data_IF_284095715671
#
_entry.id   IF_284095715671
#
_cell.length_a   1.000
_cell.length_b   1.000
_cell.length_c   1.000
_cell.angle_alpha   90.00
_cell.angle_beta   90.00
_cell.angle_gamma   90.00
#
_symmetry.space_group_name_H-M   'P 1'
#
loop_
_entity.id
_entity.type
_entity.pdbx_description
1 polymer ?
#
# COMPACT_ATOMS: atom_id res chain seq x y z
N UNK A 1 20.27 53.61 4.28
CA UNK A 1 18.89 52.71 3.82
C UNK A 1 18.74 53.54 2.30
N UNK A 2 18.52 52.93 1.48
CA UNK A 2 17.80 53.28 -0.01
C UNK A 2 16.76 53.89 -0.13
N UNK A 3 15.71 54.76 -0.22
CA UNK A 3 14.51 55.13 -0.56
C UNK A 3 13.74 54.13 -1.52
N UNK A 4 12.46 53.46 -1.02
CA UNK A 4 12.24 52.80 -2.39
C UNK A 4 11.92 53.99 -3.42
N UNK A 5 11.66 53.02 -4.65
CA UNK A 5 12.05 53.84 -5.84
C UNK A 5 10.16 53.51 -6.00
N UNK A 6 9.77 54.66 -6.04
CA UNK A 6 8.63 55.44 -6.03
C UNK A 6 8.28 54.97 -7.64
N UNK A 7 7.77 54.15 -8.25
CA UNK A 7 7.65 53.96 -9.76
C UNK A 7 6.95 52.48 -10.24
N UNK A 8 7.64 51.42 -9.53
CA UNK A 8 7.60 49.98 -10.11
C UNK A 8 6.43 49.34 -9.42
N UNK A 9 5.52 48.88 -10.93
CA UNK A 9 4.38 48.39 -10.14
C UNK A 9 4.88 46.86 -9.92
N UNK A 10 3.61 46.51 -9.17
CA UNK A 10 3.82 44.67 -8.28
C UNK A 10 3.94 43.94 -9.64
N UNK A 11 3.62 44.32 -10.81
CA UNK A 11 4.48 43.16 -11.94
C UNK A 11 5.81 43.50 -12.30
N UNK A 12 5.91 44.62 -12.23
CA UNK A 12 7.87 44.69 -12.88
C UNK A 12 8.60 44.05 -11.69
N UNK A 13 8.10 44.04 -10.46
CA UNK A 13 8.78 43.75 -8.97
C UNK A 13 8.92 42.54 -9.43
N UNK A 14 7.88 41.71 -9.88
CA UNK A 14 7.37 39.80 -9.87
C UNK A 14 8.23 40.16 -10.65
N UNK A 15 8.11 40.36 -12.07
CA UNK A 15 9.22 39.95 -13.44
C UNK A 15 10.85 39.91 -13.11
N UNK A 16 11.13 41.33 -12.74
CA UNK A 16 12.48 41.44 -12.24
C UNK A 16 12.87 40.26 -10.65
N UNK A 17 12.24 39.82 -10.31
CA UNK A 17 12.39 38.51 -9.21
C UNK A 17 12.28 37.17 -10.32
N UNK A 18 11.62 36.96 -10.83
CA UNK A 18 11.45 35.85 -11.42
C UNK A 18 13.05 35.37 -13.07
N UNK A 19 13.33 36.40 -12.98
CA UNK A 19 14.23 36.73 -14.09
C UNK A 19 15.30 35.98 -13.29
N UNK A 20 15.45 36.35 -11.88
CA UNK A 20 16.44 36.00 -10.35
C UNK A 20 15.76 34.54 -10.06
N UNK A 21 14.92 33.86 -9.98
CA UNK A 21 14.91 33.09 -9.72
C UNK A 21 13.80 32.74 -8.31
N UNK A 22 13.64 34.34 -7.90
CA UNK A 22 13.18 34.73 -6.66
C UNK A 22 11.44 34.91 -6.51
N UNK A 23 10.89 34.52 -5.79
CA UNK A 23 9.07 34.78 -5.88
C UNK A 23 8.58 35.37 -5.19
N UNK A 24 7.91 36.11 -4.94
CA UNK A 24 7.38 37.00 -4.07
C UNK A 24 5.80 36.07 -3.17
N UNK A 25 6.10 35.83 -2.06
CA UNK A 25 4.72 35.32 -1.23
C UNK A 25 3.33 35.70 -1.69
N UNK A 26 2.97 36.95 -1.67
CA UNK A 26 2.22 37.63 -2.11
C UNK A 26 1.26 36.99 -3.90
N UNK A 27 2.24 36.43 -4.28
CA UNK A 27 2.20 36.05 -5.86
C UNK A 27 0.78 34.55 -5.34
N UNK A 28 0.97 33.87 -4.49
CA UNK A 28 -0.06 32.71 -4.31
C UNK A 28 -1.09 32.80 -3.80
N UNK A 29 -1.95 34.47 -3.58
CA UNK A 29 -2.91 34.29 -3.57
C UNK A 29 -3.71 33.54 -2.03
N UNK A 30 -4.74 33.94 -1.90
CA UNK A 30 -5.17 33.65 -0.49
C UNK A 30 -5.81 32.05 -1.04
N UNK A 31 -6.27 32.11 -2.03
CA UNK A 31 -6.80 30.80 -2.50
C UNK A 31 -5.88 29.53 -2.65
N UNK A 32 -4.29 30.26 -2.27
CA UNK A 32 -3.84 28.63 -2.37
C UNK A 32 -3.46 28.23 -1.04
N UNK A 33 -4.63 28.49 -0.04
CA UNK A 33 -4.81 27.68 1.17
C UNK A 33 -6.01 27.17 1.24
N UNK A 34 -5.86 26.35 0.79
CA UNK A 34 -7.45 25.70 1.60
C UNK A 34 -7.42 25.20 3.00
N UNK A 35 -8.76 25.32 3.34
CA UNK A 35 -9.01 25.44 4.56
C UNK A 35 -9.03 23.49 5.16
N UNK A 36 -8.39 23.00 4.24
CA UNK A 36 -8.70 21.07 4.27
C UNK A 36 -7.67 20.82 3.62
N UNK A 37 -6.94 19.74 3.76
CA UNK A 37 -5.81 19.04 2.61
C UNK A 37 -6.83 18.73 1.47
N UNK A 38 -6.32 18.83 0.41
CA UNK A 38 -6.79 18.93 -1.27
C UNK A 38 -6.00 17.67 -1.21
N UNK A 39 -6.60 16.81 -2.46
CA UNK A 39 -6.01 15.44 -3.74
C UNK A 39 -6.31 15.77 -5.14
N UNK A 40 -5.53 15.20 -5.64
CA UNK A 40 -6.08 14.91 -7.04
C UNK A 40 -5.67 13.64 -7.52
N UNK A 41 -5.77 12.59 -6.13
CA UNK A 41 -6.11 11.21 -6.09
C UNK A 41 -7.61 11.33 -6.11
N UNK A 42 -8.55 10.60 -7.38
CA UNK A 42 -9.84 10.11 -7.35
C UNK A 42 -10.40 9.03 -6.70
N UNK A 43 -11.06 8.72 -6.04
CA UNK A 43 -11.82 7.47 -6.19
C UNK A 43 -12.11 6.50 -7.10
N UNK A 44 -11.58 5.37 -6.65
CA UNK A 44 -11.39 4.45 -7.97
C UNK A 44 -11.63 2.99 -6.94
N UNK A 45 -12.66 1.85 -8.08
CA UNK A 45 -12.45 0.89 -8.15
C UNK A 45 -12.25 0.28 -9.68
N UNK A 46 -11.08 -0.83 -8.91
CA UNK A 46 -10.39 -1.55 -10.14
C UNK A 46 -10.59 -2.94 -9.77
N UNK A 47 -11.47 -3.76 -10.92
CA UNK A 47 -12.24 -4.91 -11.15
C UNK A 47 -11.52 -6.07 -11.18
N UNK A 48 -11.62 -7.09 -10.12
CA UNK A 48 -10.49 -8.51 -10.39
C UNK A 48 -10.41 -8.93 -11.25
N UNK A 49 -11.63 -8.83 -12.27
CA UNK A 49 -11.86 -9.41 -13.24
C UNK A 49 -10.84 -9.12 -14.66
N UNK A 50 -10.88 -7.23 -15.00
CA UNK A 50 -9.85 -6.72 -15.59
C UNK A 50 -8.81 -7.00 -15.55
N UNK A 51 -7.93 -6.90 -14.29
CA UNK A 51 -6.85 -7.07 -13.13
C UNK A 51 -6.15 -8.86 -13.91
N UNK A 52 -7.04 -9.35 -13.21
CA UNK A 52 -6.66 -10.92 -13.56
C UNK A 52 -6.74 -11.19 -15.12
N UNK A 53 -7.29 -10.82 -16.30
CA UNK A 53 -7.33 -11.66 -17.91
C UNK A 53 -6.15 -10.80 -18.17
N UNK A 54 -5.68 -9.22 -17.47
CA UNK A 54 -3.95 -8.75 -17.65
C UNK A 54 -3.13 -9.52 -17.38
N UNK A 55 -2.87 -9.94 -15.76
CA UNK A 55 -2.27 -10.76 -15.46
C UNK A 55 -1.87 -11.93 -16.04
N UNK A 56 -2.49 -12.58 -16.75
CA UNK A 56 -2.43 -13.76 -17.20
C UNK A 56 -2.36 -13.87 -18.55
N UNK A 57 -2.59 -12.55 -19.54
CA UNK A 57 -1.95 -12.32 -20.52
C UNK A 57 -0.84 -11.98 -20.85
N UNK A 58 -0.55 -10.65 -19.61
CA UNK A 58 1.37 -10.71 -19.40
C UNK A 58 2.01 -12.00 -18.86
N UNK A 59 1.48 -12.60 -18.66
CA UNK A 59 1.85 -14.36 -18.29
C UNK A 59 2.02 -15.22 -19.49
N UNK A 60 2.02 -14.81 -20.77
CA UNK A 60 1.86 -15.56 -21.51
C UNK A 60 2.66 -14.53 -22.92
N UNK A 61 2.84 -13.25 -22.77
CA UNK A 61 3.64 -12.30 -23.99
C UNK A 61 4.70 -11.86 -23.25
N UNK A 62 4.89 -11.80 -21.87
CA UNK A 62 6.19 -10.95 -21.07
C UNK A 62 6.92 -12.28 -20.06
N UNK A 63 8.24 -12.37 -20.43
CA UNK A 63 8.89 -12.85 -19.32
C UNK A 63 9.56 -12.21 -18.65
N UNK A 64 10.27 -13.04 -17.74
CA UNK A 64 10.74 -12.27 -16.36
C UNK A 64 12.32 -12.19 -17.36
N UNK A 65 12.65 -12.19 -18.35
CA UNK A 65 13.83 -12.44 -18.44
C UNK A 65 14.22 -10.62 -19.05
N UNK A 66 12.88 -10.09 -19.68
CA UNK A 66 12.82 -9.07 -20.77
C UNK A 66 11.93 -7.61 -19.56
N UNK A 67 11.43 -8.74 -18.30
CA UNK A 67 10.49 -7.35 -17.40
C UNK A 67 11.12 -7.31 -15.83
N UNK A 68 11.97 -8.37 -15.76
CA UNK A 68 12.55 -8.48 -14.22
C UNK A 68 11.31 -9.25 -13.32
N UNK A 69 10.24 -8.45 -13.59
CA UNK A 69 9.05 -8.74 -12.56
C UNK A 69 8.24 -8.64 -13.77
N UNK A 70 6.71 -9.45 -13.72
CA UNK A 70 6.14 -9.81 -14.48
C UNK A 70 4.59 -9.09 -13.81
N UNK A 71 4.95 -7.73 -13.43
CA UNK A 71 4.02 -7.07 -12.43
C UNK A 71 2.95 -6.04 -12.90
N UNK A 72 1.92 -5.69 -12.45
CA UNK A 72 0.72 -5.43 -13.12
C UNK A 72 0.35 -4.00 -11.87
N UNK A 73 0.44 -2.77 -12.15
CA UNK A 73 -0.26 -1.85 -11.06
C UNK A 73 -0.94 -1.35 -11.29
N UNK A 74 -1.89 -0.55 -10.05
CA UNK A 74 -3.07 -0.19 -10.37
C UNK A 74 -2.84 1.23 -10.44
N UNK A 75 -2.89 1.89 -11.72
CA UNK A 75 -3.11 3.56 -11.94
C UNK A 75 -4.71 4.38 -11.85
N UNK A 76 -4.06 5.16 -10.60
CA UNK A 76 -5.03 6.37 -10.68
C UNK A 76 -5.31 6.79 -12.03
N UNK A 77 -6.90 7.22 -12.01
CA UNK A 77 -6.92 8.10 -13.48
C UNK A 77 -6.23 9.48 -13.47
N UNK A 78 -6.29 9.85 -12.05
CA UNK A 78 -5.91 11.43 -12.58
C UNK A 78 -4.30 11.41 -11.85
N UNK A 79 -3.31 10.62 -11.95
CA UNK A 79 -2.01 9.95 -12.00
C UNK A 79 -1.58 8.69 -13.04
N UNK A 80 -2.11 8.91 -14.31
CA UNK A 80 -1.62 7.97 -15.70
C UNK A 80 -0.41 8.84 -16.06
N UNK A 81 -0.27 9.90 -16.12
CA UNK A 81 1.50 10.37 -16.11
C UNK A 81 2.44 10.17 -15.41
N UNK A 82 2.03 10.12 -14.10
CA UNK A 82 2.87 9.42 -13.21
C UNK A 82 3.02 8.11 -12.79
N UNK A 83 2.36 7.08 -13.37
CA UNK A 83 2.12 5.43 -13.00
C UNK A 83 1.88 5.31 -12.23
N UNK A 84 1.17 5.81 -11.13
CA UNK A 84 1.39 5.75 -9.77
C UNK A 84 -0.55 5.48 -9.11
N UNK A 85 -0.75 4.54 -8.17
CA UNK A 85 -1.74 4.55 -7.54
C UNK A 85 -2.29 5.74 -6.38
N UNK A 86 -1.58 6.21 -5.93
CA UNK A 86 -1.54 7.15 -5.01
C UNK A 86 0.03 8.24 -4.93
N UNK A 87 -0.05 9.38 -4.61
CA UNK A 87 1.39 10.01 -4.31
C UNK A 87 2.06 9.76 -3.21
N UNK A 88 1.29 8.59 -2.17
CA UNK A 88 2.42 8.23 -1.27
C UNK A 88 2.60 6.92 -1.24
N UNK A 89 1.33 5.84 -1.73
CA UNK A 89 1.51 4.57 -1.61
C UNK A 89 0.93 3.88 -3.08
N UNK A 90 1.23 2.72 -3.16
CA UNK A 90 1.02 1.52 -4.41
C UNK A 90 0.66 0.34 -4.34
N UNK A 91 -0.69 0.24 -4.82
CA UNK A 91 -0.57 -1.38 -4.81
C UNK A 91 -0.31 -1.97 -6.73
N UNK A 92 0.16 -2.76 -6.58
CA UNK A 92 0.34 -3.69 -7.87
C UNK A 92 0.12 -5.15 -7.74
N UNK A 93 0.20 -5.83 -8.64
CA UNK A 93 0.40 -7.65 -9.00
C UNK A 93 0.86 -8.23 -9.07
N UNK A 94 1.35 -9.30 -8.69
CA UNK A 94 2.57 -9.84 -9.49
C UNK A 94 2.36 -11.34 -9.57
N UNK A 95 2.45 -12.38 -10.50
CA UNK A 95 2.16 -13.41 -10.85
C UNK A 95 3.39 -13.96 -11.58
N UNK A 96 3.67 -15.45 -11.01
CA UNK A 96 4.61 -15.97 -11.52
C UNK A 96 4.49 -17.59 -11.18
N UNK A 97 4.66 -18.13 -12.57
CA UNK A 97 4.23 -19.40 -13.22
C UNK A 97 5.09 -20.52 -12.49
N UNK A 98 4.70 -21.45 -12.44
CA UNK A 98 5.63 -22.48 -11.87
C UNK A 98 6.70 -22.36 -12.93
N UNK A 99 7.99 -22.81 -11.63
CA UNK A 99 9.31 -23.08 -12.88
C UNK A 99 10.12 -21.55 -12.87
N UNK A 100 9.34 -20.52 -12.70
CA UNK A 100 9.89 -19.11 -12.69
C UNK A 100 11.06 -19.01 -11.19
N UNK A 101 11.79 -18.20 -11.58
CA UNK A 101 12.60 -17.38 -10.58
C UNK A 101 13.21 -16.05 -11.01
N UNK A 102 12.01 -14.80 -9.74
CA UNK A 102 12.67 -13.46 -9.90
C UNK A 102 13.50 -13.53 -8.90
N UNK A 103 14.85 -12.78 -10.17
CA UNK A 103 16.27 -12.44 -9.41
C UNK A 103 15.85 -11.50 -8.57
N UNK A 104 17.26 -11.93 -7.48
CA UNK A 104 17.29 -10.96 -5.95
C UNK A 104 17.65 -9.68 -6.54
N UNK A 105 17.25 -9.15 -5.80
CA UNK A 105 17.63 -7.45 -5.55
C UNK A 105 17.48 -6.79 -4.74
N UNK A 106 17.38 -5.41 -3.80
CA UNK A 106 16.87 -4.56 -3.09
C UNK A 106 16.36 -3.41 -3.51
N UNK A 107 16.03 -2.68 -2.84
CA UNK A 107 15.33 -1.07 -2.76
C UNK A 107 15.04 -0.22 -1.91
N UNK A 108 15.13 1.05 -2.06
CA UNK A 108 14.58 1.57 -0.76
C UNK A 108 13.32 1.83 -0.27
N UNK A 109 12.65 1.46 -1.33
CA UNK A 109 11.18 1.22 -0.84
C UNK A 109 10.73 0.22 0.04
N UNK A 110 9.92 0.72 1.06
CA UNK A 110 9.39 -0.23 1.81
C UNK A 110 8.29 -1.39 0.66
N UNK A 111 8.26 -2.92 0.88
CA UNK A 111 7.25 -3.57 0.40
C UNK A 111 6.67 -4.66 1.42
N UNK A 112 5.29 -5.13 0.83
CA UNK A 112 4.92 -6.29 1.67
C UNK A 112 4.34 -6.97 0.36
N UNK A 113 4.19 -8.21 0.63
CA UNK A 113 3.20 -9.30 -0.06
C UNK A 113 2.13 -9.73 0.59
N UNK A 114 1.15 -9.88 0.04
CA UNK A 114 -0.41 -10.36 0.52
C UNK A 114 -0.57 -11.26 -0.41
N UNK A 115 -0.46 -12.55 -0.05
CA UNK A 115 -1.30 -13.78 -1.10
C UNK A 115 -2.14 -13.77 -1.13
N UNK A 116 -2.80 -13.89 -2.53
CA UNK A 116 -3.94 -13.81 -2.93
C UNK A 116 -4.48 -15.17 -3.39
N UNK A 117 -3.81 -15.47 -4.54
CA UNK A 117 -4.08 -17.38 -4.86
C UNK A 117 -2.54 -18.12 -5.15
N UNK A 118 -3.00 -19.20 -4.64
CA UNK A 118 -2.01 -20.30 -4.85
C UNK A 118 -0.87 -20.49 -3.44
N UNK A 119 -0.33 -21.86 -3.43
CA UNK A 119 0.62 -22.16 -2.28
C UNK A 119 1.62 -22.46 -2.99
N UNK A 120 2.98 -22.30 -1.93
CA UNK A 120 4.25 -23.43 -2.10
C UNK A 120 5.19 -22.44 -2.63
N UNK A 121 4.85 -21.66 -3.03
CA UNK A 121 5.90 -20.61 -4.00
C UNK A 121 6.44 -19.63 -2.58
N UNK A 122 7.91 -19.63 -2.97
CA UNK A 122 8.63 -18.79 -1.70
C UNK A 122 9.23 -17.36 -1.79
N UNK A 123 9.28 -16.77 -0.65
CA UNK A 123 10.14 -15.18 -1.04
C UNK A 123 11.32 -15.86 -0.28
N UNK A 124 12.81 -15.36 -0.63
CA UNK A 124 13.78 -15.23 0.54
C UNK A 124 13.81 -13.67 0.68
N UNK A 125 13.88 -13.36 1.94
CA UNK A 125 14.20 -12.12 2.25
C UNK A 125 15.54 -12.22 3.05
N UNK A 126 16.32 -11.16 2.68
CA UNK A 126 17.54 -11.16 3.71
C UNK A 126 18.48 -12.78 4.23
N UNK A 127 17.99 -13.45 3.37
CA UNK A 127 18.35 -14.91 3.36
C UNK A 127 17.67 -16.09 3.78
N UNK A 128 16.40 -15.27 4.55
CA UNK A 128 15.29 -15.80 5.00
C UNK A 128 14.10 -16.24 4.13
N UNK A 129 14.11 -17.43 4.14
CA UNK A 129 12.93 -18.09 2.91
C UNK A 129 11.51 -18.30 4.03
N UNK A 130 10.52 -17.79 3.10
CA UNK A 130 9.38 -17.66 3.23
C UNK A 130 8.36 -18.11 2.25
N UNK A 131 7.70 -19.58 3.27
CA UNK A 131 6.91 -20.10 1.80
C UNK A 131 5.44 -19.18 1.86
N UNK A 132 4.99 -19.05 0.71
CA UNK A 132 3.95 -18.40 0.46
C UNK A 132 2.34 -19.24 0.32
N UNK A 133 1.28 -18.93 1.13
CA UNK A 133 -0.17 -19.63 1.21
C UNK A 133 -0.84 -18.40 1.57
N UNK A 134 -2.07 -18.75 0.64
CA UNK A 134 -3.15 -17.70 0.14
C UNK A 134 -3.26 -17.47 2.10
N UNK A 135 -3.63 -15.60 1.62
CA UNK A 135 -3.61 -15.11 2.87
C UNK A 135 -2.80 -14.28 3.92
N UNK A 136 -1.51 -15.08 3.67
CA UNK A 136 0.02 -14.79 4.46
C UNK A 136 0.15 -13.34 4.30
N UNK A 137 0.82 -12.59 5.53
CA UNK A 137 1.57 -11.36 4.93
C UNK A 137 2.51 -11.39 5.04
N UNK A 138 3.49 -10.99 4.06
CA UNK A 138 5.32 -11.12 4.25
C UNK A 138 5.77 -9.43 3.92
N UNK A 139 6.63 -9.37 4.90
CA UNK A 139 7.60 -7.96 4.81
C UNK A 139 8.64 -8.10 4.05
N UNK A 140 8.56 -6.72 3.31
CA UNK A 140 10.52 -6.68 2.72
C UNK A 140 10.50 -5.13 3.16
N UNK A 141 11.31 -5.08 4.63
CA UNK A 141 11.50 -4.01 4.60
C UNK A 141 12.88 -3.50 3.93
N UNK A 142 13.00 -1.80 3.72
CA UNK A 142 13.70 -1.02 3.22
C UNK A 142 14.86 -1.52 3.40
N UNK A 143 15.33 -1.74 1.73
CA UNK A 143 17.10 -2.17 1.75
C UNK A 143 17.18 -4.20 1.79
N UNK A 144 16.31 -4.73 1.73
CA UNK A 144 16.41 -5.60 2.36
C UNK A 144 16.76 -6.49 0.88
N UNK A 145 17.24 -7.60 0.74
CA UNK A 145 17.88 -8.67 -0.35
C UNK A 145 16.30 -9.33 -0.69
N UNK A 146 16.41 -9.48 -1.80
CA UNK A 146 14.73 -10.48 -1.61
C UNK A 146 14.87 -10.94 -3.23
N UNK A 147 14.10 -12.08 -3.29
CA UNK A 147 13.82 -12.87 -4.42
C UNK A 147 12.69 -13.74 -4.55
N UNK A 148 11.91 -14.53 -5.77
CA UNK A 148 10.75 -15.28 -5.37
C UNK A 148 10.82 -16.73 -6.47
N UNK A 149 10.70 -17.16 -5.62
CA UNK A 149 10.73 -18.61 -6.58
C UNK A 149 9.36 -19.44 -6.52
N UNK A 150 9.16 -19.94 -7.45
CA UNK A 150 7.58 -20.70 -7.51
C UNK A 150 8.16 -22.37 -8.00
N UNK A 151 8.55 -23.12 -7.66
CA UNK A 151 8.46 -24.54 -7.87
C UNK A 151 7.56 -25.59 -7.03
N UNK A 152 6.11 -24.91 -6.82
CA UNK A 152 4.83 -25.53 -6.46
C UNK A 152 4.53 -26.22 -7.38
N UNK A 153 4.41 -26.30 -8.78
CA UNK A 153 3.32 -27.04 -9.83
C UNK A 153 2.60 -26.26 -10.31
N UNK A 154 2.14 -25.29 -9.64
CA UNK A 154 1.15 -24.10 -10.31
C UNK A 154 1.29 -22.61 -9.97
N UNK A 155 0.52 -21.92 -10.49
CA UNK A 155 1.08 -20.33 -10.46
C UNK A 155 0.66 -19.69 -9.22
N UNK A 156 1.20 -18.52 -9.22
CA UNK A 156 0.81 -17.92 -7.56
C UNK A 156 0.51 -16.88 -7.77
N UNK A 157 -0.20 -16.14 -7.51
CA UNK A 157 -0.35 -14.42 -7.38
C UNK A 157 -0.67 -14.00 -6.16
N UNK A 158 0.04 -12.67 -5.73
CA UNK A 158 -0.20 -11.81 -5.04
C UNK A 158 -0.17 -10.64 -5.04
N UNK A 159 -0.65 -9.25 -3.96
CA UNK A 159 -0.60 -8.01 -4.01
C UNK A 159 0.63 -7.63 -3.28
N UNK A 160 1.48 -6.72 -4.17
CA UNK A 160 2.25 -5.91 -3.44
C UNK A 160 1.87 -4.79 -3.24
N UNK A 161 1.89 -4.23 -2.05
CA UNK A 161 2.11 -2.69 -1.64
C UNK A 161 3.21 -1.79 -1.77
N UNK A 162 3.54 -0.87 -1.32
CA UNK A 162 4.94 -0.30 -1.94
C UNK A 162 4.77 1.22 -1.69
N UNK A 163 5.43 2.22 -0.94
CA UNK A 163 5.93 3.25 -0.45
C UNK A 163 6.81 3.87 -2.12
N UNK A 164 6.83 3.39 -3.19
CA UNK A 164 7.83 3.74 -4.46
C UNK A 164 7.39 5.54 -4.07
N UNK A 165 5.44 5.72 -4.68
CA UNK A 165 5.74 7.33 -4.68
C UNK A 165 6.01 8.16 -3.79
N UNK A 166 5.93 7.91 -2.53
CA UNK A 166 6.69 8.63 -1.32
C UNK A 166 8.12 8.48 -1.46
N UNK A 167 8.64 7.78 -1.25
CA UNK A 167 10.39 7.40 -1.46
C UNK A 167 10.54 8.16 -2.53
N UNK A 168 9.87 8.52 -3.85
CA UNK A 168 10.23 9.30 -5.34
C UNK A 168 10.49 10.64 -5.05
N UNK A 169 8.84 11.02 -4.38
CA UNK A 169 8.72 12.90 -3.99
C UNK A 169 10.18 12.71 -2.69
N UNK A 170 10.80 11.98 -1.97
CA UNK A 170 11.91 11.88 -1.30
C UNK A 170 13.14 12.05 -1.89
N UNK A 171 13.04 11.58 -3.47
CA UNK A 171 14.28 11.73 -4.19
C UNK A 171 15.48 11.08 -3.50
N UNK A 172 15.00 9.99 -2.40
CA UNK A 172 15.37 8.73 -2.48
C UNK A 172 15.50 6.87 -2.39
N UNK A 173 15.09 6.86 -4.22
CA UNK A 173 14.45 6.15 -4.95
C UNK A 173 15.92 5.46 -5.49
N UNK A 174 16.39 3.88 -4.57
CA UNK A 174 17.54 3.26 -5.35
C UNK A 174 17.04 1.67 -5.71
N UNK A 175 17.42 1.25 -6.51
CA UNK A 175 17.39 -0.05 -6.98
C UNK A 175 18.54 -0.79 -7.27
N UNK A 176 19.08 -1.77 -6.64
CA UNK A 176 20.56 -2.37 -6.62
C UNK A 176 20.05 -4.07 -7.07
N UNK A 177 20.56 -4.25 -8.50
CA UNK A 177 20.65 -6.33 -8.59
C UNK A 177 21.60 -6.75 -7.41
N UNK A 178 21.05 -7.97 -6.84
CA UNK A 178 22.19 -8.70 -6.41
C UNK A 178 23.25 -9.18 -7.37
N UNK A 179 24.43 -9.40 -7.08
CA UNK A 179 25.19 -9.81 -8.31
C UNK A 179 25.35 -11.43 -8.73
N UNK A 180 24.66 -12.32 -7.63
CA UNK A 180 24.14 -13.35 -8.02
C UNK A 180 23.01 -13.68 -8.63
N UNK A 181 22.67 -15.10 -9.06
CA UNK A 181 21.71 -15.10 -9.14
C UNK A 181 20.29 -15.95 -8.51
N UNK A 182 20.46 -16.21 -6.97
CA UNK A 182 20.23 -16.25 -6.35
C UNK A 182 20.90 -15.99 -5.19
N UNK A 183 19.98 -15.39 -4.15
CA UNK A 183 20.47 -15.56 -2.78
C UNK A 183 20.77 -17.00 -1.55
N UNK A 184 21.89 -17.09 -1.26
CA UNK A 184 21.94 -18.39 -0.25
C UNK A 184 20.60 -18.27 1.07
N UNK A 185 20.17 -19.35 1.16
CA UNK A 185 18.78 -19.44 1.94
C UNK A 185 19.82 -20.11 3.44
N UNK A 186 19.84 -18.63 4.44
CA UNK A 186 20.25 -19.26 5.71
C UNK A 186 19.53 -19.78 6.63
N UNK A 187 17.84 -19.11 6.36
CA UNK A 187 16.84 -19.77 7.83
C UNK A 187 15.50 -19.50 6.86
N UNK A 188 14.65 -21.06 7.56
CA UNK A 188 13.20 -20.80 7.22
C UNK A 188 12.33 -20.24 8.12
N UNK A 189 11.29 -19.50 7.67
CA UNK A 189 10.25 -18.94 8.75
C UNK A 189 10.15 -19.75 9.57
N UNK A 190 9.99 -21.18 9.58
CA UNK A 190 9.45 -21.91 10.57
C UNK A 190 10.54 -22.11 11.79
N UNK A 191 11.81 -21.61 11.51
CA UNK A 191 12.74 -21.81 12.37
C UNK A 191 13.12 -20.33 13.19
N UNK A 192 12.33 -19.11 12.78
CA UNK A 192 12.25 -17.95 13.37
C UNK A 192 10.97 -17.64 14.22
N UNK A 193 10.62 -18.97 15.23
CA UNK A 193 9.53 -18.60 16.35
C UNK A 193 10.08 -17.80 17.38
N UNK A 194 9.73 -16.55 17.39
CA UNK A 194 9.60 -15.83 18.24
C UNK A 194 10.90 -15.03 18.97
N UNK A 195 11.66 -14.52 18.01
CA UNK A 195 12.81 -13.66 17.72
C UNK A 195 13.36 -12.88 19.24
N UNK A 196 14.10 -13.31 19.83
CA UNK A 196 14.90 -12.50 21.30
C UNK A 196 15.29 -11.03 20.72
N UNK A 197 14.90 -10.02 21.47
CA UNK A 197 15.68 -9.00 21.39
C UNK A 197 17.02 -8.75 21.64
N UNK A 198 17.50 -8.62 20.85
CA UNK A 198 19.19 -8.09 20.64
C UNK A 198 20.31 -8.26 19.68
N UNK A 199 20.31 -7.57 18.83
CA UNK A 199 21.56 -7.36 17.87
C UNK A 199 20.73 -6.71 16.80
N UNK A 200 22.06 -5.36 16.30
CA UNK A 200 22.03 -4.21 15.44
C UNK A 200 21.03 -4.71 14.52
N UNK A 201 20.14 -4.07 13.95
CA UNK A 201 19.02 -3.35 13.07
C UNK A 201 19.24 -3.66 12.09
N UNK A 202 18.92 -5.30 11.12
CA UNK A 202 18.44 -5.17 10.24
C UNK A 202 16.72 -4.99 10.57
N UNK A 203 15.72 -4.45 9.98
CA UNK A 203 14.78 -4.43 10.04
C UNK A 203 13.86 -6.17 10.54
N UNK A 204 13.52 -7.08 10.94
CA UNK A 204 13.06 -7.86 10.39
C UNK A 204 12.27 -8.68 9.90
N UNK A 205 12.57 -9.70 9.44
CA UNK A 205 11.49 -10.20 8.33
C UNK A 205 10.29 -11.02 9.12
N UNK A 206 9.30 -10.16 8.96
CA UNK A 206 7.87 -10.64 9.72
C UNK A 206 7.49 -11.43 8.71
N UNK A 207 6.75 -12.91 8.86
CA UNK A 207 5.82 -13.51 7.78
C UNK A 207 4.38 -13.91 8.88
N UNK A 208 3.35 -13.10 8.74
CA UNK A 208 2.10 -13.33 9.52
C UNK A 208 1.42 -14.46 8.20
N UNK A 209 1.26 -15.49 9.32
CA UNK A 209 0.67 -17.02 8.61
C UNK A 209 -1.24 -16.54 8.67
N UNK A 210 -1.61 -16.76 7.54
CA UNK A 210 -2.91 -16.59 7.65
C UNK A 210 -4.13 -17.50 8.59
N UNK A 211 -3.37 -19.16 9.08
CA UNK A 211 -4.44 -19.22 10.01
C UNK A 211 -4.66 -18.65 11.54
N UNK A 212 -3.04 -17.85 12.29
CA UNK A 212 -3.50 -17.62 13.17
C UNK A 212 -3.51 -15.97 12.30
N UNK A 213 -3.43 -15.10 11.86
CA UNK A 213 -4.15 -13.65 11.83
C UNK A 213 -5.97 -14.39 10.91
N UNK A 214 -6.32 -15.27 10.46
CA UNK A 214 -7.86 -15.59 10.53
C UNK A 214 -8.40 -15.39 12.08
N UNK A 215 -7.74 -16.52 12.95
CA UNK A 215 -8.08 -16.76 14.15
C UNK A 215 -8.29 -15.52 15.21
N UNK A 216 -7.12 -14.59 15.02
CA UNK A 216 -7.27 -12.85 15.88
C UNK A 216 -7.96 -12.63 15.43
N UNK A 217 -8.30 -12.17 14.17
CA UNK A 217 -9.35 -11.35 13.22
C UNK A 217 -10.56 -11.63 13.42
N UNK A 218 -11.01 -13.21 14.06
CA UNK A 218 -12.14 -13.36 14.19
C UNK A 218 -12.71 -13.70 15.48
N UNK A 219 -11.58 -13.59 16.48
CA UNK A 219 -11.30 -13.30 17.94
C UNK A 219 -11.39 -12.22 18.57
N UNK A 220 -11.86 -11.22 17.64
CA UNK A 220 -12.28 -9.93 18.14
C UNK A 220 -13.44 -9.72 19.28
N UNK A 221 -13.43 -8.52 20.21
CA UNK A 221 -14.49 -8.98 21.09
C UNK A 221 -15.81 -8.27 20.50
N UNK A 222 -15.23 -7.03 19.91
CA UNK A 222 -16.04 -6.02 19.36
C UNK A 222 -15.72 -5.27 18.08
N UNK A 223 -16.39 -4.79 17.33
CA UNK A 223 -16.53 -4.05 16.10
C UNK A 223 -15.68 -2.61 16.87
N UNK A 224 -14.62 -2.19 15.64
CA UNK A 224 -14.49 -0.87 15.57
C UNK A 224 -15.89 0.12 14.92
N UNK A 225 -16.11 1.19 15.41
CA UNK A 225 -17.07 2.49 14.49
C UNK A 225 -16.85 2.33 13.44
N UNK A 226 -16.06 2.26 12.55
CA UNK A 226 -15.47 2.88 11.37
C UNK A 226 -15.03 1.55 10.48
N UNK A 227 -14.29 1.01 11.21
CA UNK A 227 -13.38 -0.09 10.20
C UNK A 227 -13.98 -1.31 10.44
N UNK A 228 -14.82 -1.59 11.24
CA UNK A 228 -15.75 -3.03 11.68
C UNK A 228 -14.63 -3.78 12.77
N UNK A 229 -14.42 -5.08 12.10
CA UNK A 229 -13.70 -5.75 13.55
C UNK A 229 -12.39 -5.37 12.71
N UNK A 230 -11.29 -4.52 13.53
CA UNK A 230 -10.44 -4.31 12.64
C UNK A 230 -9.17 -5.03 13.16
N UNK A 231 -8.37 -5.51 12.86
CA UNK A 231 -6.98 -6.18 13.12
C UNK A 231 -6.12 -5.14 12.52
N UNK A 232 -5.35 -4.45 13.23
CA UNK A 232 -3.55 -3.80 12.56
C UNK A 232 -2.81 -4.61 12.72
N UNK A 233 -1.81 -5.44 11.42
CA UNK A 233 -0.58 -6.16 11.57
C UNK A 233 0.46 -4.65 12.42
N UNK A 234 0.87 -5.79 13.18
CA UNK A 234 1.79 -4.77 14.15
C UNK A 234 3.17 -5.67 14.25
N UNK A 235 4.31 -4.71 14.27
CA UNK A 235 5.51 -5.27 14.43
C UNK A 235 5.36 -5.90 15.85
N UNK A 236 5.69 -7.49 16.08
CA UNK A 236 4.98 -8.11 17.50
C UNK A 236 6.57 -7.84 18.17
N UNK A 237 7.77 -7.15 17.99
CA UNK A 237 8.94 -6.70 18.89
C UNK A 237 8.32 -5.53 19.49
N UNK A 238 7.76 -4.65 19.22
CA UNK A 238 7.65 -3.54 19.12
C UNK A 238 6.37 -2.55 19.71
N UNK A 239 5.17 -3.15 18.95
CA UNK A 239 4.22 -2.80 19.02
C UNK A 239 4.06 -1.65 17.62
N UNK A 240 4.68 -1.20 17.34
CA UNK A 240 4.82 -0.22 16.11
C UNK A 240 3.64 -0.78 14.66
N UNK A 241 3.68 0.36 13.85
CA UNK A 241 2.93 -0.20 12.73
C UNK A 241 3.59 -0.86 11.87
N UNK A 242 3.03 -1.60 10.64
CA UNK A 242 3.46 -2.74 10.32
C UNK A 242 4.77 -2.39 9.57
N UNK A 243 5.16 -1.22 8.87
CA UNK A 243 6.34 -0.50 8.32
C UNK A 243 6.23 1.16 8.89
N UNK A 244 7.53 1.48 9.45
CA UNK A 244 7.58 2.90 9.43
C UNK A 244 6.41 4.12 8.41
N UNK A 245 6.49 3.35 7.17
CA UNK A 245 5.51 4.03 6.17
C UNK A 245 4.37 3.73 5.65
N UNK A 246 4.29 2.33 6.15
CA UNK A 246 2.90 1.53 5.88
C UNK A 246 2.11 1.01 6.97
N UNK A 247 1.16 1.01 7.56
CA UNK A 247 0.30 0.52 7.94
C UNK A 247 -0.50 -0.63 7.54
N UNK A 248 -0.81 -1.72 7.44
CA UNK A 248 -1.00 -2.97 6.56
C UNK A 248 -2.55 -3.36 7.83
N UNK A 249 -4.14 -3.74 7.37
CA UNK A 249 -4.96 -4.36 8.32
C UNK A 249 -5.96 -4.88 7.37
N UNK A 250 -6.90 -5.81 8.71
CA UNK A 250 -7.70 -6.60 8.15
C UNK A 250 -9.07 -6.14 8.47
N UNK A 251 -9.85 -5.78 8.13
CA UNK A 251 -11.70 -5.52 8.50
C UNK A 251 -12.23 -6.44 7.57
N UNK A 252 -13.20 -7.65 8.97
CA UNK A 252 -14.07 -8.37 8.79
C UNK A 252 -15.30 -7.65 9.26
N UNK A 253 -16.56 -7.55 7.79
CA UNK A 253 -17.68 -6.84 7.82
C UNK A 253 -18.68 -8.04 8.14
N UNK A 254 -18.96 -8.27 9.15
CA UNK A 254 -20.23 -9.78 9.63
C UNK A 254 -21.66 -9.29 8.28
N UNK A 255 -22.40 -10.33 8.61
CA UNK A 255 -23.68 -10.22 7.34
C UNK A 255 -24.28 -9.28 8.04
N UNK A 256 -24.79 -8.20 7.06
CA UNK A 256 -25.28 -7.03 7.55
C UNK A 256 -25.31 -5.72 8.24
N UNK A 257 -23.96 -5.42 8.95
CA UNK A 257 -23.00 -5.13 9.52
C UNK A 257 -22.48 -3.45 8.61
N UNK A 258 -23.04 -2.55 8.50
CA UNK A 258 -22.60 -1.23 8.61
C UNK A 258 -21.57 -0.33 8.71
N UNK A 259 -20.53 -0.14 8.83
CA UNK A 259 -19.65 1.34 9.64
C UNK A 259 -20.28 2.60 9.85
N UNK A 260 -19.81 3.13 10.49
CA UNK A 260 -20.24 4.95 10.44
C UNK A 260 -19.05 5.65 9.72
N UNK A 261 -19.65 6.69 8.70
CA UNK A 261 -19.20 6.90 7.92
C UNK A 261 -17.72 8.25 8.87
N UNK A 262 -16.78 8.25 8.14
CA UNK A 262 -15.52 9.28 8.75
C UNK A 262 -14.61 9.64 7.72
N UNK A 263 -13.53 10.13 8.19
CA UNK A 263 -12.81 10.57 7.26
C UNK A 263 -11.26 11.23 7.92
N UNK A 264 -10.21 10.59 6.93
CA UNK A 264 -9.02 11.04 7.68
C UNK A 264 -7.59 11.59 6.57
N UNK A 265 -7.01 12.07 7.02
CA UNK A 265 -5.60 12.71 6.72
C UNK A 265 -4.83 11.98 5.72
N UNK A 266 -4.98 10.49 6.01
CA UNK A 266 -4.44 9.31 5.40
C UNK A 266 -5.05 8.74 4.33
N UNK A 267 -4.30 8.25 2.90
CA UNK A 267 -5.01 7.87 1.82
C UNK A 267 -4.89 6.11 2.01
N UNK A 268 -5.81 5.42 1.77
CA UNK A 268 -6.08 4.37 2.39
C UNK A 268 -6.59 3.48 0.56
N UNK A 269 -5.57 2.28 0.24
CA UNK A 269 -6.02 1.49 -0.85
C UNK A 269 -6.34 -0.06 -0.26
N UNK A 270 -7.70 -0.73 -0.35
CA UNK A 270 -8.41 -1.30 0.10
C UNK A 270 -8.38 -3.05 -0.89
N UNK A 271 -8.29 -3.59 -0.54
CA UNK A 271 -8.62 -5.18 -1.61
C UNK A 271 -9.26 -5.77 -0.75
N UNK A 272 -10.78 -7.04 -1.34
CA UNK A 272 -11.65 -7.47 -0.99
C UNK A 272 -10.92 -8.73 -1.27
N UNK A 273 -10.54 -9.19 0.00
CA UNK A 273 -9.62 -10.68 0.01
C UNK A 273 -10.76 -11.62 -0.18
N UNK A 274 -12.16 -11.42 0.88
CA UNK A 274 -13.26 -12.41 0.42
C UNK A 274 -14.26 -11.95 0.90
N UNK A 275 -15.49 -12.71 0.04
CA UNK A 275 -16.79 -12.08 0.26
C UNK A 275 -17.01 -11.19 -0.64
N UNK A 276 -18.37 -10.04 -0.58
CA UNK A 276 -18.71 -8.78 -1.52
C UNK A 276 -19.13 -7.78 -0.33
N UNK A 277 -19.32 -6.94 -0.46
CA UNK A 277 -19.60 -5.30 0.12
C UNK A 277 -20.03 -4.15 -0.79
N UNK A 278 -20.14 -3.15 -0.43
CA UNK A 278 -19.74 -1.83 -1.01
C UNK A 278 -19.50 -0.75 -0.28
N UNK A 279 -18.78 0.08 -0.75
CA UNK A 279 -17.85 1.29 0.20
C UNK A 279 -18.62 2.60 -0.40
N UNK A 280 -18.63 3.62 -0.23
CA UNK A 280 -19.48 4.45 -0.03
C UNK A 280 -18.08 5.67 0.03
N UNK A 281 -17.61 6.47 -0.73
CA UNK A 281 -16.64 6.67 -0.64
C UNK A 281 -17.31 8.11 -1.49
N UNK A 282 -16.76 9.54 -0.76
CA UNK A 282 -17.49 10.90 -1.35
C UNK A 282 -18.94 10.50 -1.51
N UNK A 283 -19.24 10.87 -2.89
CA UNK A 283 -20.20 10.91 -3.56
C UNK A 283 -20.62 9.58 -4.50
N UNK A 284 -19.65 8.91 -4.22
CA UNK A 284 -19.35 7.38 -5.26
C UNK A 284 -19.60 6.09 -4.53
N UNK A 285 -20.13 5.33 -5.12
CA UNK A 285 -20.93 4.19 -4.85
C UNK A 285 -20.09 2.88 -5.06
N UNK A 286 -19.05 2.03 -4.35
CA UNK A 286 -18.03 0.97 -4.94
C UNK A 286 -19.10 0.00 -4.76
N UNK A 287 -19.92 -1.07 -5.22
CA UNK A 287 -20.22 -2.50 -5.27
C UNK A 287 -18.61 -3.44 -5.37
N UNK A 288 -18.25 -3.69 -4.39
CA UNK A 288 -17.03 -4.92 -4.41
C UNK A 288 -17.58 -6.01 -4.20
N UNK A 289 -16.48 -7.07 -4.97
CA UNK A 289 -16.50 -8.39 -4.63
C UNK A 289 -14.82 -8.76 -4.65
N UNK A 290 -14.95 -10.44 -4.05
CA UNK A 290 -13.03 -10.33 -4.01
C UNK A 290 -12.42 -10.52 -4.75
N UNK A 291 -11.48 -9.82 -4.55
CA UNK A 291 -10.21 -9.33 -5.97
C UNK A 291 -10.20 -8.47 -6.48
N UNK A 292 -11.18 -7.23 -5.95
CA UNK A 292 -11.04 -5.92 -6.49
C UNK A 292 -10.56 -5.14 -5.33
N UNK A 293 -10.40 -4.15 -5.61
CA UNK A 293 -9.47 -3.45 -5.38
C UNK A 293 -10.13 -1.87 -5.73
N UNK A 294 -10.10 -0.67 -4.29
CA UNK A 294 -10.56 0.45 -4.60
C UNK A 294 -9.51 1.43 -3.73
N UNK A 295 -9.56 2.59 -4.04
CA UNK A 295 -8.83 3.78 -3.01
C UNK A 295 -9.93 4.62 -2.53
N UNK A 296 -9.22 4.93 -1.64
CA UNK A 296 -10.00 5.57 -0.30
C UNK A 296 -9.11 6.85 -0.31
N UNK A 297 -9.09 8.07 -1.18
CA UNK A 297 -8.15 9.59 -1.17
C UNK A 297 -7.99 10.16 0.88
N UNK A 298 -7.24 10.92 0.99
CA UNK A 298 -6.82 11.53 1.85
C UNK A 298 -8.25 12.46 1.91
N UNK A 299 -9.32 12.79 2.71
CA UNK A 299 -10.07 13.81 3.69
C UNK A 299 -11.01 13.18 3.04
N UNK A 300 -11.07 11.75 1.88
CA UNK A 300 -12.83 11.46 1.81
C UNK A 300 -13.46 11.04 2.68
N UNK A 301 -14.73 11.36 2.80
CA UNK A 301 -15.70 10.09 3.51
C UNK A 301 -15.90 9.51 3.14
N UNK A 302 -15.73 7.89 4.24
CA UNK A 302 -15.79 6.65 3.42
C UNK A 302 -16.76 5.99 4.52
N UNK A 303 -17.42 5.04 4.13
CA UNK A 303 -18.22 4.13 4.90
C UNK A 303 -18.15 2.57 4.16
N UNK A 304 -17.90 1.38 5.02
CA UNK A 304 -17.80 0.46 4.29
C UNK A 304 -19.53 -0.57 4.74
N UNK A 305 -20.41 -1.66 4.14
CA UNK A 305 -21.23 -1.85 4.12
C UNK A 305 -21.20 -3.54 3.56
N UNK A 306 -22.04 -4.29 4.40
CA UNK A 306 -22.10 -5.90 3.70
C UNK A 306 -23.21 -6.42 4.05
N UNK A 307 -24.03 -6.07 3.07
CA UNK A 307 -25.61 -6.50 3.11
C UNK A 307 -25.83 -8.21 2.76
N UNK A 308 -24.85 -9.46 2.48
CA UNK A 308 -25.11 -10.18 2.11
C UNK A 308 -25.73 -10.89 3.54
N UNK A 309 -26.59 -11.71 3.35
CA UNK A 309 -27.81 -12.26 4.59
C UNK A 309 -26.57 -13.33 5.34
N UNK A 310 -25.53 -13.86 4.89
CA UNK A 310 -25.28 -15.11 5.80
C UNK A 310 -23.47 -14.99 5.51
N UNK A 311 -22.69 -14.93 4.65
CA UNK A 311 -21.44 -14.54 4.38
C UNK A 311 -20.67 -13.11 4.56
N UNK A 312 -19.58 -13.48 5.85
CA UNK A 312 -18.69 -12.63 6.18
C UNK A 312 -17.90 -11.82 4.86
N UNK A 313 -17.71 -10.54 4.88
CA UNK A 313 -16.36 -10.07 4.09
C UNK A 313 -15.32 -9.50 4.62
N UNK A 314 -14.10 -9.52 4.22
CA UNK A 314 -12.35 -9.33 4.43
C UNK A 314 -12.21 -8.32 3.55
N UNK A 315 -12.13 -7.18 4.29
CA UNK A 315 -10.90 -6.57 3.40
C UNK A 315 -9.93 -6.06 3.98
N UNK A 316 -8.54 -6.30 3.14
CA UNK A 316 -7.16 -6.05 3.42
C UNK A 316 -6.91 -4.43 2.93
N UNK A 317 -6.39 -4.01 3.71
CA UNK A 317 -6.32 -1.99 3.42
C UNK A 317 -4.51 -2.36 3.93
N UNK A 318 -4.43 -1.14 3.39
CA UNK A 318 -2.73 -0.27 3.00
C UNK A 318 -2.65 1.11 3.37
N UNK A 319 -2.23 1.88 4.47
CA UNK A 319 -2.54 3.35 4.31
C UNK A 319 -1.44 3.57 4.38
N UNK A 320 -1.09 5.21 4.58
CA UNK A 320 0.29 6.03 4.83
C UNK A 320 0.01 6.78 6.57
N UNK A 321 -1.05 6.12 6.97
CA UNK A 321 -0.77 6.61 8.51
C UNK A 321 0.20 6.97 8.92
N UNK A 322 1.15 6.29 9.24
CA UNK A 322 2.04 6.16 9.92
C UNK A 322 3.07 7.42 9.60
N UNK A 323 2.99 7.34 8.19
CA UNK A 323 4.42 8.61 8.00
C UNK A 323 3.55 9.89 8.61
N UNK A 324 1.99 10.21 8.12
CA UNK A 324 1.36 11.36 8.68
C UNK A 324 1.34 11.30 9.97
N UNK A 325 1.45 10.28 10.80
CA UNK A 325 1.19 10.55 12.30
C UNK A 325 3.12 10.90 12.94
N UNK A 326 3.78 10.33 12.05
CA UNK A 326 5.36 10.88 12.30
C UNK A 326 5.49 12.17 12.16
N UNK A 327 5.13 12.87 11.87
CA UNK A 327 4.87 14.09 11.11
C UNK A 327 4.02 15.05 11.60
N UNK A 328 3.27 14.54 12.54
CA UNK A 328 2.15 15.37 12.83
C UNK A 328 1.09 16.01 12.06
N UNK A 329 0.76 15.35 11.33
CA UNK A 329 -0.05 15.83 10.32
C UNK A 329 -1.71 14.82 9.93
N UNK A 330 -1.55 13.66 10.70
CA UNK A 330 -2.77 13.12 10.62
C UNK A 330 -3.64 12.91 11.86
N UNK A 331 -5.16 13.49 11.28
CA UNK A 331 -6.09 13.69 11.50
C UNK A 331 -7.77 12.81 10.93
N UNK A 332 -8.56 12.75 12.13
CA UNK A 332 -9.40 11.92 11.54
C UNK A 332 -10.43 12.45 12.23
N UNK A 333 -11.97 12.11 11.62
CA UNK A 333 -13.29 13.02 12.03
C UNK A 333 -14.27 12.03 11.69
N UNK A 334 -15.18 11.76 12.14
CA UNK A 334 -16.84 11.06 12.08
C UNK A 334 -17.31 12.17 11.40
N UNK A 335 -18.04 11.77 10.62
CA UNK A 335 -19.21 12.33 9.38
C UNK A 335 -20.71 12.54 10.39
N UNK A 336 -21.09 13.54 10.40
CA UNK A 336 -22.54 13.57 11.20
C UNK A 336 -23.45 12.58 10.29
N UNK A 337 -24.28 11.96 10.75
CA UNK A 337 -25.19 11.17 10.37
C UNK A 337 -26.48 12.48 9.27
#
# INVERSE_FOLDING_TARGET
>A
MKQPIVGDSVEALNRDMAEKNLGGHWQLGLESYAAYPETTVQPYLWKWQDLYESLIRAGEVVSLEQAERRTVRLLNPALRDRQATTHTIQFSFQYVKSGEHARPHRHTAAAFRFILKGSGAYTTVNGQKCVMEEGDLILTPQLSWHDHTNDSGKPIIWLDGLDIPLVQSLQQLLFEPYPEKAQPVQKTSEQVGASQPGGNSAMEVFHYKWPETERRLKGLAAPDRFDAYLLEYRNPATEAPTMPTIQCALSLLRPGQETEAHRHTSTVLYHAFRGRGSSIVGTERFDWEAGDSFVVPLWYPHRHVNRAASEEAILFSMSDAPVLKSLGLYREEPMGA
#
